data_IF_940781872726
#
_entry.id   IF_940781872726
#
_cell.length_a   1.000
_cell.length_b   1.000
_cell.length_c   1.000
_cell.angle_alpha   90.00
_cell.angle_beta   90.00
_cell.angle_gamma   90.00
#
_symmetry.space_group_name_H-M   'P 1'
#
loop_
_entity.id
_entity.type
_entity.pdbx_description
1 polymer ?
#
# COMPACT_ATOMS: atom_id res chain seq x y z
N UNK A 1 10.11 -0.70 4.84
CA UNK A 1 8.44 -1.05 4.79
C UNK A 1 7.87 -0.35 6.49
N UNK A 2 6.92 0.56 6.67
CA UNK A 2 7.05 0.49 8.18
C UNK A 2 5.55 -0.15 8.41
N UNK A 3 5.64 -1.30 8.86
CA UNK A 3 4.59 -1.47 9.74
C UNK A 3 3.74 -0.90 10.42
N UNK A 4 2.58 -0.43 10.07
CA UNK A 4 2.03 0.72 10.98
C UNK A 4 1.05 -0.58 11.72
N UNK A 5 1.86 -0.64 12.79
CA UNK A 5 0.38 -1.00 14.10
C UNK A 5 -0.71 -0.73 14.16
N UNK A 6 -1.74 -1.32 14.05
CA UNK A 6 -2.96 -0.79 14.20
C UNK A 6 -3.06 0.42 15.80
N UNK A 7 -3.70 1.29 15.77
CA UNK A 7 -3.87 2.03 17.06
C UNK A 7 -4.13 0.95 18.30
N UNK A 8 -3.39 0.95 18.92
CA UNK A 8 -3.26 0.00 20.19
C UNK A 8 -4.35 0.46 20.90
N UNK A 9 -4.40 2.05 21.42
CA UNK A 9 -5.62 2.48 22.71
C UNK A 9 -6.41 3.11 21.88
N UNK A 10 -7.73 3.29 22.41
CA UNK A 10 -9.26 3.86 22.43
C UNK A 10 -8.71 5.23 22.21
N UNK A 11 -8.13 6.11 22.97
CA UNK A 11 -7.74 7.46 22.89
C UNK A 11 -6.90 7.77 21.29
N UNK A 12 -6.29 6.78 20.57
CA UNK A 12 -5.57 7.21 19.56
C UNK A 12 -6.95 7.25 18.25
N UNK A 13 -7.44 5.70 18.64
CA UNK A 13 -8.83 5.71 17.38
C UNK A 13 -9.91 6.98 17.85
N UNK A 14 -10.15 7.70 18.60
CA UNK A 14 -10.90 8.66 18.99
C UNK A 14 -9.87 10.35 18.61
N UNK A 15 -8.63 10.14 18.85
CA UNK A 15 -8.44 11.19 18.06
C UNK A 15 -8.28 11.10 16.57
N UNK A 16 -8.37 9.91 15.81
CA UNK A 16 -8.31 9.66 14.55
C UNK A 16 -9.99 9.62 14.07
N UNK A 17 -10.71 9.90 14.59
CA UNK A 17 -11.92 10.00 14.13
C UNK A 17 -12.47 11.68 14.38
N UNK A 18 -11.79 12.48 15.15
CA UNK A 18 -12.41 13.80 15.71
C UNK A 18 -11.34 14.26 14.38
N UNK A 19 -10.51 14.09 14.15
CA UNK A 19 -9.16 14.75 12.66
C UNK A 19 -10.14 14.29 11.56
N UNK A 20 -11.12 13.02 11.57
CA UNK A 20 -11.07 13.18 10.44
C UNK A 20 -12.82 13.88 10.17
N UNK A 21 -13.19 14.06 11.87
CA UNK A 21 -14.67 14.66 11.77
C UNK A 21 -14.47 16.37 11.25
N UNK A 22 -13.44 17.00 11.67
CA UNK A 22 -12.68 18.18 11.51
C UNK A 22 -12.41 18.36 10.07
N UNK A 23 -11.55 17.33 9.21
CA UNK A 23 -11.48 17.50 7.70
C UNK A 23 -13.07 17.38 7.12
N UNK A 24 -14.00 17.07 7.82
CA UNK A 24 -15.18 17.22 6.78
C UNK A 24 -16.14 18.59 6.76
N UNK A 25 -15.74 19.15 8.46
CA UNK A 25 -15.96 20.09 8.71
C UNK A 25 -15.45 21.20 7.97
N UNK A 26 -14.15 21.20 8.05
CA UNK A 26 -13.34 22.51 7.66
C UNK A 26 -12.98 22.57 6.24
N UNK A 27 -12.19 20.97 5.88
CA UNK A 27 -12.36 20.55 4.38
C UNK A 27 -10.23 20.77 4.50
N UNK A 28 -9.83 20.35 3.28
CA UNK A 28 -8.47 20.08 3.93
C UNK A 28 -7.40 21.43 3.85
N UNK A 29 -8.05 22.79 3.73
CA UNK A 29 -7.55 23.80 3.63
C UNK A 29 -7.25 24.04 5.17
N UNK A 30 -7.91 24.12 5.78
CA UNK A 30 -8.35 24.35 7.50
C UNK A 30 -7.23 23.40 7.85
N UNK A 31 -6.76 22.10 7.88
CA UNK A 31 -6.26 21.05 8.79
C UNK A 31 -4.76 21.35 8.00
N UNK A 32 -4.43 21.84 6.28
CA UNK A 32 -3.47 22.44 5.93
C UNK A 32 -3.06 23.49 6.41
N UNK A 33 -3.67 24.39 7.28
CA UNK A 33 -3.28 25.88 7.42
C UNK A 33 -2.71 25.33 9.45
N UNK A 34 -2.92 24.42 9.67
CA UNK A 34 -2.98 24.40 11.55
C UNK A 34 -1.26 23.17 10.99
N UNK A 35 -1.10 22.36 9.93
CA UNK A 35 -0.52 21.29 10.00
C UNK A 35 1.42 22.43 9.30
N UNK A 36 1.03 23.60 8.82
CA UNK A 36 1.78 24.60 8.43
C UNK A 36 2.54 25.09 9.68
N UNK A 37 1.25 25.21 10.83
CA UNK A 37 2.11 25.49 11.81
C UNK A 37 2.61 24.48 13.04
N UNK A 38 2.05 24.02 12.79
CA UNK A 38 2.93 22.64 13.85
C UNK A 38 4.30 21.61 13.18
N UNK A 39 4.47 21.46 11.93
CA UNK A 39 5.07 21.30 10.89
C UNK A 39 5.44 21.26 9.63
N UNK A 40 6.22 22.52 9.73
CA UNK A 40 6.45 23.72 8.73
C UNK A 40 7.33 22.69 7.10
N UNK A 41 8.38 22.25 8.01
CA UNK A 41 9.18 20.93 7.08
C UNK A 41 8.51 20.29 6.35
N UNK A 42 7.36 19.37 7.02
CA UNK A 42 6.53 18.01 6.79
C UNK A 42 5.88 19.18 5.98
N UNK A 43 5.01 20.45 5.93
CA UNK A 43 3.98 20.94 4.84
C UNK A 43 4.62 21.00 3.87
N UNK A 44 5.98 21.88 3.58
CA UNK A 44 6.40 22.06 2.37
C UNK A 44 7.08 20.36 1.34
N UNK A 45 6.89 19.41 2.16
CA UNK A 45 7.48 17.78 1.33
C UNK A 45 6.17 17.44 1.11
N UNK A 46 5.21 17.45 1.95
CA UNK A 46 3.63 16.93 1.05
C UNK A 46 3.11 16.83 0.52
N UNK A 47 2.53 16.14 -0.45
CA UNK A 47 1.70 16.06 -1.81
C UNK A 47 0.06 17.00 -0.96
N UNK A 48 0.14 17.92 -0.95
CA UNK A 48 -1.16 18.92 -0.52
C UNK A 48 -2.76 18.27 -0.77
N UNK A 49 -2.17 17.38 -2.23
CA UNK A 49 -3.65 17.07 -2.69
C UNK A 49 -3.91 15.75 -1.98
N UNK A 50 -2.95 15.04 -1.45
CA UNK A 50 -3.12 13.73 -0.81
C UNK A 50 -3.75 14.06 0.53
N UNK A 51 -5.00 13.79 0.58
CA UNK A 51 -5.55 14.69 2.36
C UNK A 51 -5.34 13.51 3.49
N UNK A 52 -5.07 11.63 2.82
CA UNK A 52 -4.87 10.56 3.45
C UNK A 52 -3.16 11.28 4.29
N UNK A 53 -2.26 11.62 3.65
CA UNK A 53 -1.01 12.06 3.62
C UNK A 53 -0.82 12.95 5.08
N UNK A 54 -1.75 13.95 4.46
CA UNK A 54 -2.11 15.14 5.61
C UNK A 54 -2.22 15.39 6.82
N UNK A 55 -3.53 14.31 7.00
CA UNK A 55 -4.16 13.86 7.49
C UNK A 55 -3.71 12.87 8.89
N UNK A 56 -2.74 11.82 7.81
CA UNK A 56 -1.72 11.34 9.12
C UNK A 56 -0.65 11.97 9.92
N UNK A 57 0.55 13.05 9.12
CA UNK A 57 1.22 13.95 9.29
C UNK A 57 0.58 14.72 10.31
N UNK A 58 -0.73 15.46 10.27
CA UNK A 58 -1.40 16.01 11.06
C UNK A 58 -1.49 15.67 12.87
N UNK A 59 -2.45 14.06 12.28
CA UNK A 59 -2.95 13.06 13.64
C UNK A 59 -1.73 12.81 14.31
N UNK A 60 -0.09 12.42 13.66
CA UNK A 60 1.04 12.19 14.15
C UNK A 60 1.06 13.53 15.05
N UNK A 61 1.32 14.79 14.75
CA UNK A 61 1.74 15.86 15.50
C UNK A 61 0.79 16.43 16.51
N UNK A 62 -0.86 16.13 16.55
CA UNK A 62 -1.23 15.96 17.46
C UNK A 62 -1.52 15.24 18.81
N UNK A 63 -0.83 13.84 18.09
CA UNK A 63 -0.81 12.64 19.32
C UNK A 63 0.45 12.59 19.57
N UNK A 64 0.89 13.51 19.89
CA UNK A 64 2.91 13.10 20.19
C UNK A 64 3.10 14.59 20.67
N UNK A 65 2.51 15.51 20.29
CA UNK A 65 3.03 16.93 20.53
C UNK A 65 4.43 17.28 20.05
N UNK A 66 5.14 16.75 18.99
CA UNK A 66 6.18 17.21 18.43
C UNK A 66 5.68 16.74 16.83
N UNK A 67 6.53 17.60 16.04
CA UNK A 67 6.45 17.96 14.39
C UNK A 67 6.63 16.40 13.62
N UNK A 68 6.10 15.90 12.82
CA UNK A 68 6.29 14.61 12.19
C UNK A 68 7.27 14.37 11.55
N UNK A 69 7.86 15.96 10.83
CA UNK A 69 8.98 15.59 10.23
C UNK A 69 10.46 15.08 11.01
N UNK A 70 9.96 15.15 12.65
CA UNK A 70 10.97 14.92 13.52
C UNK A 70 11.15 13.40 13.72
N UNK A 71 10.13 12.69 13.02
CA UNK A 71 10.42 10.78 13.03
C UNK A 71 11.48 10.49 12.08
N UNK A 72 11.31 11.43 11.06
CA UNK A 72 11.61 11.13 9.80
C UNK A 72 13.29 11.42 10.24
N UNK A 73 14.15 10.46 10.70
CA UNK A 73 15.15 10.25 10.82
C UNK A 73 16.29 9.56 9.84
N UNK A 74 16.83 10.65 8.60
CA UNK A 74 17.53 9.92 7.48
C UNK A 74 18.91 9.21 8.38
N UNK A 75 19.16 9.11 9.34
CA UNK A 75 20.38 8.30 9.73
C UNK A 75 20.25 7.00 9.18
N UNK A 76 20.72 6.50 8.47
CA UNK A 76 21.34 5.24 8.14
C UNK A 76 21.86 4.67 9.23
N UNK A 77 21.21 3.66 10.00
CA UNK A 77 21.52 2.61 11.22
C UNK A 77 22.57 2.07 10.40
N UNK A 78 24.06 2.28 10.84
CA UNK A 78 24.80 1.10 10.38
C UNK A 78 24.42 -0.67 11.28
N UNK A 79 23.97 -1.38 9.77
CA UNK A 79 23.65 -2.02 10.17
C UNK A 79 24.94 -3.41 10.78
N UNK A 80 25.23 -4.70 11.83
CA UNK A 80 26.25 -5.25 11.89
C UNK A 80 26.55 -6.28 10.89
N UNK A 81 25.55 -6.65 9.73
CA UNK A 81 25.31 -7.60 9.08
C UNK A 81 25.25 -6.81 7.60
N UNK A 82 25.84 -7.82 6.52
CA UNK A 82 25.15 -7.09 5.16
C UNK A 82 24.12 -7.24 4.89
N UNK A 83 23.54 -6.87 3.81
CA UNK A 83 22.43 -6.66 3.46
C UNK A 83 22.19 -6.84 1.95
N UNK A 84 22.35 -8.18 1.24
CA UNK A 84 22.01 -8.29 0.04
C UNK A 84 20.22 -8.70 -0.98
N UNK A 85 20.37 -7.28 -1.71
CA UNK A 85 18.94 -7.54 -2.04
C UNK A 85 18.61 -8.06 -3.59
N UNK A 86 17.79 -9.22 -3.27
CA UNK A 86 17.69 -9.89 -4.84
C UNK A 86 15.67 -9.56 -4.99
N UNK A 87 15.91 -9.06 -6.11
CA UNK A 87 14.68 -8.52 -6.82
C UNK A 87 14.50 -10.25 -8.20
N UNK A 88 12.85 -10.77 -8.15
CA UNK A 88 12.66 -11.39 -9.05
C UNK A 88 11.73 -10.76 -10.19
N UNK A 89 12.26 -10.85 -11.51
CA UNK A 89 11.37 -10.15 -12.49
C UNK A 89 11.40 -11.48 -13.63
N UNK A 90 10.57 -11.12 -14.57
CA UNK A 90 10.08 -12.07 -15.42
C UNK A 90 10.01 -10.65 -16.85
N UNK A 91 9.90 -11.46 -18.49
CA UNK A 91 9.54 -10.46 -19.39
C UNK A 91 8.09 -10.06 -19.40
N UNK A 92 7.41 -9.09 -19.70
CA UNK A 92 6.28 -8.96 -19.41
C UNK A 92 5.41 -9.22 -19.64
N UNK A 93 5.22 -10.05 -20.90
CA UNK A 93 4.37 -10.97 -21.45
C UNK A 93 4.09 -12.35 -20.46
N UNK A 94 5.52 -13.14 -20.22
CA UNK A 94 5.32 -13.90 -19.10
C UNK A 94 4.73 -13.16 -18.01
N UNK A 95 4.80 -12.40 -16.80
CA UNK A 95 4.36 -11.57 -16.31
C UNK A 95 2.97 -11.59 -16.43
N UNK A 96 2.63 -11.14 -17.43
CA UNK A 96 0.99 -11.09 -17.66
C UNK A 96 0.04 -12.35 -17.74
N UNK A 97 0.96 -13.44 -18.30
CA UNK A 97 0.15 -14.37 -18.41
C UNK A 97 -0.04 -15.02 -16.98
N UNK A 98 0.84 -15.10 -15.79
CA UNK A 98 0.93 -15.85 -15.16
C UNK A 98 -0.40 -15.00 -14.19
N UNK A 99 -0.31 -13.72 -14.45
CA UNK A 99 -1.48 -13.11 -13.41
C UNK A 99 -2.44 -13.53 -14.02
N UNK A 100 -2.80 -13.47 -15.18
CA UNK A 100 -4.19 -14.00 -15.72
C UNK A 100 -4.41 -15.61 -15.05
N UNK A 101 -3.72 -16.46 -15.49
CA UNK A 101 -3.89 -17.61 -15.05
C UNK A 101 -4.00 -17.89 -13.42
N UNK A 102 -3.36 -17.24 -12.64
CA UNK A 102 -3.60 -16.67 -11.33
C UNK A 102 -4.98 -16.48 -10.85
N UNK A 103 -5.05 -15.85 -11.53
CA UNK A 103 -6.24 -14.80 -11.33
C UNK A 103 -7.74 -15.73 -11.24
N UNK A 104 -7.99 -16.94 -12.55
CA UNK A 104 -8.71 -17.74 -12.68
C UNK A 104 -8.58 -18.78 -12.19
N UNK A 105 -7.46 -19.21 -11.24
CA UNK A 105 -7.01 -19.89 -10.42
C UNK A 105 -7.86 -19.73 -9.21
N UNK A 106 -7.58 -18.48 -8.24
CA UNK A 106 -7.76 -17.78 -7.20
C UNK A 106 -9.61 -18.07 -7.20
N UNK A 107 -10.37 -18.02 -8.30
CA UNK A 107 -11.75 -17.89 -8.52
C UNK A 107 -12.19 -19.18 -8.70
N UNK A 108 -11.61 -20.33 -9.14
CA UNK A 108 -11.49 -21.89 -9.55
C UNK A 108 -11.46 -22.26 -7.68
N UNK A 109 -10.67 -21.85 -7.10
CA UNK A 109 -10.41 -22.44 -5.54
C UNK A 109 -11.01 -21.80 -4.67
N UNK A 110 -11.90 -20.67 -4.94
CA UNK A 110 -13.33 -20.24 -3.87
C UNK A 110 -13.25 -18.38 -3.48
N UNK A 111 -12.33 -18.12 -3.86
CA UNK A 111 -12.38 -16.23 -3.93
C UNK A 111 -13.61 -15.57 -3.70
N UNK A 112 -13.89 -16.19 -4.98
CA UNK A 112 -15.65 -15.54 -4.87
C UNK A 112 -16.42 -15.82 -3.05
N UNK A 113 -16.47 -16.99 -2.83
CA UNK A 113 -17.00 -17.52 -1.52
C UNK A 113 -16.33 -16.78 -0.13
N UNK A 114 -14.56 -16.41 -0.84
CA UNK A 114 -14.16 -16.05 0.43
C UNK A 114 -14.55 -14.48 0.76
N UNK A 115 -14.60 -13.82 -0.52
CA UNK A 115 -15.50 -12.09 -0.73
C UNK A 115 -16.49 -11.99 0.06
N UNK A 116 -17.31 -13.30 -0.69
CA UNK A 116 -18.59 -12.96 0.13
C UNK A 116 -19.31 -13.44 1.27
N UNK A 117 -18.22 -13.93 2.05
CA UNK A 117 -18.16 -14.63 3.39
C UNK A 117 -17.54 -12.91 4.03
N UNK A 118 -16.75 -12.03 3.68
CA UNK A 118 -16.63 -10.67 3.87
C UNK A 118 -17.13 -9.79 3.70
N UNK A 119 -18.38 -9.64 2.73
CA UNK A 119 -19.21 -8.87 1.96
C UNK A 119 -19.99 -7.86 2.97
N UNK A 120 -20.20 -8.19 3.93
CA UNK A 120 -20.67 -7.39 5.16
C UNK A 120 -20.06 -6.24 5.22
N UNK A 121 -18.84 -6.09 5.50
CA UNK A 121 -17.88 -5.99 6.18
C UNK A 121 -17.32 -4.54 5.31
N UNK A 122 -17.57 -5.01 3.76
CA UNK A 122 -16.70 -3.70 2.12
C UNK A 122 -16.65 -2.70 2.67
N UNK A 123 -17.48 -1.80 4.03
CA UNK A 123 -16.63 -0.76 3.91
C UNK A 123 -15.44 -0.33 4.99
N UNK A 124 -14.65 -1.20 5.33
CA UNK A 124 -13.50 -1.67 6.01
C UNK A 124 -12.45 -1.40 4.90
N UNK A 125 -11.55 -0.56 5.29
CA UNK A 125 -10.49 0.15 4.32
C UNK A 125 -9.26 -1.28 4.03
N UNK A 126 -9.23 -2.23 5.35
CA UNK A 126 -8.56 -3.60 4.88
C UNK A 126 -8.75 -4.00 3.91
N UNK A 127 -10.38 -4.25 3.58
CA UNK A 127 -11.11 -5.30 2.38
C UNK A 127 -11.07 -4.31 1.15
N UNK A 128 -10.20 -3.51 1.10
CA UNK A 128 -10.49 -1.84 -0.10
C UNK A 128 -9.24 -2.66 -1.07
N UNK A 129 -8.78 -4.00 -1.33
CA UNK A 129 -7.18 -4.37 -1.93
C UNK A 129 -8.45 -5.23 -3.70
N UNK A 130 -7.46 -5.28 -4.44
CA UNK A 130 -7.55 -5.99 -5.92
C UNK A 130 -8.12 -7.26 -5.38
N UNK A 131 -8.95 -7.73 -5.95
CA UNK A 131 -10.04 -9.03 -5.88
C UNK A 131 -11.07 -8.61 -4.95
N UNK A 132 -11.11 -8.38 -3.65
CA UNK A 132 -12.68 -8.21 -3.13
C UNK A 132 -13.02 -7.04 -3.33
N UNK A 133 -13.12 -5.69 -3.99
CA UNK A 133 -13.10 -4.66 -4.52
C UNK A 133 -14.12 -5.03 -5.70
N UNK A 134 -13.52 -5.07 -6.63
CA UNK A 134 -14.46 -5.75 -8.02
C UNK A 134 -15.40 -6.82 -7.62
N UNK A 135 -14.85 -7.97 -6.80
CA UNK A 135 -16.06 -9.12 -6.38
C UNK A 135 -17.04 -8.36 -5.61
N UNK A 136 -17.02 -7.13 -5.08
CA UNK A 136 -17.85 -6.75 -4.20
C UNK A 136 -18.89 -5.71 -5.66
N UNK A 137 -18.27 -5.17 -5.90
CA UNK A 137 -18.93 -4.25 -7.03
C UNK A 137 -19.89 -5.53 -8.07
N UNK A 138 -19.54 -6.63 -8.08
CA UNK A 138 -20.53 -7.28 -8.57
C UNK A 138 -21.73 -8.39 -7.50
N UNK A 139 -21.04 -8.20 -6.47
CA UNK A 139 -22.20 -8.56 -5.34
C UNK A 139 -23.26 -7.06 -5.29
N UNK A 140 -22.54 -6.21 -5.79
CA UNK A 140 -23.59 -4.69 -5.95
C UNK A 140 -24.48 -4.78 -7.00
N UNK A 141 -23.96 -6.20 -8.41
CA UNK A 141 -25.22 -5.67 -9.41
C UNK A 141 -24.14 -4.83 -10.64
N UNK A 142 -23.30 -4.25 -9.99
CA UNK A 142 -22.56 -2.89 -10.91
C UNK A 142 -21.72 -3.74 -11.96
N UNK A 143 -21.93 -4.66 -11.87
CA UNK A 143 -20.44 -5.33 -12.91
C UNK A 143 -21.38 -6.47 -12.79
N UNK A 144 -20.72 -7.91 -13.82
CA UNK A 144 -20.65 -9.23 -14.14
C UNK A 144 -19.67 -9.32 -13.70
N UNK A 145 -19.82 -10.96 -13.20
CA UNK A 145 -18.13 -11.84 -13.07
C UNK A 145 -17.08 -11.89 -13.63
N UNK A 146 -17.53 -11.85 -15.50
CA UNK A 146 -16.49 -12.00 -15.82
C UNK A 146 -15.94 -10.41 -16.28
N UNK A 147 -16.88 -9.56 -15.60
CA UNK A 147 -16.08 -7.90 -15.86
C UNK A 147 -15.03 -8.05 -14.68
N UNK A 148 -16.05 -8.66 -13.87
CA UNK A 148 -14.60 -8.20 -12.18
C UNK A 148 -13.76 -8.82 -12.49
N UNK A 149 -13.80 -10.72 -12.84
CA UNK A 149 -11.93 -11.11 -13.48
C UNK A 149 -11.21 -10.25 -14.19
N UNK A 150 -11.84 -9.75 -14.95
CA UNK A 150 -11.04 -8.58 -15.46
C UNK A 150 -10.35 -7.99 -15.59
N UNK A 151 -11.15 -6.55 -14.79
CA UNK A 151 -10.79 -6.25 -13.70
C UNK A 151 -9.86 -6.53 -12.74
N UNK A 152 -9.85 -7.60 -12.04
CA UNK A 152 -8.97 -7.77 -11.06
C UNK A 152 -7.57 -8.30 -11.90
N UNK A 153 -8.19 -9.34 -12.72
CA UNK A 153 -6.53 -9.10 -13.64
C UNK A 153 -5.51 -7.51 -14.21
N UNK A 154 -6.48 -6.90 -14.63
CA UNK A 154 -6.16 -5.57 -15.19
C UNK A 154 -5.23 -4.92 -13.79
N UNK A 155 -5.77 -5.26 -12.84
CA UNK A 155 -5.73 -4.48 -11.54
C UNK A 155 -4.46 -5.04 -11.03
N UNK A 156 -4.23 -6.03 -10.88
CA UNK A 156 -3.39 -6.58 -10.96
C UNK A 156 -1.60 -7.12 -11.69
N UNK A 157 -1.83 -6.62 -12.96
CA UNK A 157 -0.94 -6.46 -13.94
C UNK A 157 -0.41 -4.88 -13.33
N UNK A 158 -1.79 -3.69 -13.44
CA UNK A 158 -1.09 -2.48 -12.66
C UNK A 158 -0.29 -2.06 -11.21
N UNK A 159 -0.46 -2.88 -10.50
CA UNK A 159 -0.10 -3.05 -9.22
C UNK A 159 1.12 -4.08 -9.45
N UNK A 160 1.37 -4.73 -10.06
CA UNK A 160 2.66 -5.48 -10.54
C UNK A 160 4.10 -4.44 -11.08
N UNK A 161 3.24 -3.85 -12.44
CA UNK A 161 3.95 -2.86 -13.21
C UNK A 161 4.38 -1.43 -12.03
N UNK A 162 3.55 -0.83 -10.86
CA UNK A 162 4.19 -0.30 -10.05
C UNK A 162 4.96 -0.49 -8.80
N UNK A 163 5.26 -1.63 -8.73
CA UNK A 163 6.02 -2.42 -7.71
C UNK A 163 7.35 -2.51 -8.45
N UNK A 164 7.78 -2.56 -9.58
CA UNK A 164 8.62 -3.21 -10.62
C UNK A 164 9.28 -1.50 -10.68
N UNK A 165 8.55 -0.56 -11.27
CA UNK A 165 9.08 0.86 -11.09
C UNK A 165 9.65 1.49 -9.71
N UNK A 166 8.95 1.12 -8.56
CA UNK A 166 9.31 1.47 -7.07
C UNK A 166 10.76 0.91 -7.01
N UNK A 167 11.02 -0.68 -7.18
CA UNK A 167 11.62 -1.31 -6.39
C UNK A 167 13.17 -0.91 -7.57
N UNK A 168 13.25 -0.93 -8.91
CA UNK A 168 13.96 -0.32 -9.93
C UNK A 168 13.96 1.01 -9.85
N UNK A 169 14.21 1.76 -8.88
CA UNK A 169 14.77 2.86 -7.96
C UNK A 169 16.04 2.64 -7.13
N UNK A 170 16.08 1.54 -6.64
CA UNK A 170 17.19 0.92 -5.81
C UNK A 170 18.13 0.15 -6.46
N UNK A 171 19.53 0.94 -6.87
CA UNK A 171 20.44 0.42 -7.62
C UNK A 171 21.33 -0.86 -6.93
N UNK A 172 20.47 -1.35 -5.80
CA UNK A 172 21.11 -2.07 -4.98
C UNK A 172 20.54 -3.59 -4.87
N UNK A 173 19.77 -3.28 -5.67
CA UNK A 173 19.07 -4.28 -5.78
C UNK A 173 19.38 -5.31 -7.31
N UNK A 174 19.38 -6.48 -7.05
CA UNK A 174 20.04 -7.65 -7.97
C UNK A 174 19.10 -8.75 -8.32
N UNK A 175 18.91 -8.03 -9.68
CA UNK A 175 17.68 -8.95 -10.52
C UNK A 175 17.71 -9.82 -11.15
N UNK A 176 16.94 -10.89 -10.99
CA UNK A 176 17.56 -11.92 -11.90
C UNK A 176 15.77 -12.74 -12.35
N UNK A 177 15.80 -13.43 -13.57
CA UNK A 177 14.75 -14.25 -13.55
C UNK A 177 14.48 -15.45 -12.86
N UNK A 178 13.36 -16.13 -12.19
CA UNK A 178 13.36 -17.20 -11.35
C UNK A 178 13.74 -18.27 -12.03
N UNK A 179 14.13 -18.73 -13.11
CA UNK A 179 14.88 -19.78 -13.58
C UNK A 179 16.34 -20.18 -13.11
N UNK A 180 16.74 -18.85 -13.11
CA UNK A 180 18.16 -18.63 -12.92
C UNK A 180 18.73 -18.70 -11.49
N UNK A 181 18.03 -19.79 -10.84
CA UNK A 181 18.72 -20.03 -9.09
C UNK A 181 19.93 -20.18 -8.48
N UNK A 182 20.68 -20.63 -9.91
CA UNK A 182 21.98 -20.67 -10.04
C UNK A 182 22.79 -19.54 -9.88
N UNK A 183 22.39 -18.59 -10.46
CA UNK A 183 23.14 -17.13 -10.43
C UNK A 183 22.75 -16.83 -9.13
N UNK A 184 21.85 -16.54 -8.12
CA UNK A 184 21.33 -16.54 -7.21
C UNK A 184 22.03 -16.91 -6.11
N UNK A 185 22.79 -17.97 -6.20
CA UNK A 185 23.49 -19.20 -5.23
C UNK A 185 24.58 -18.42 -5.27
N UNK A 186 25.01 -18.90 -6.55
CA UNK A 186 26.40 -18.21 -6.73
C UNK A 186 26.49 -16.73 -6.42
N UNK A 187 25.21 -15.27 -6.35
CA UNK A 187 25.65 -14.37 -5.55
C UNK A 187 25.57 -14.62 -4.28
N UNK A 188 25.15 -15.03 -3.40
CA UNK A 188 25.12 -15.62 -1.64
C UNK A 188 26.02 -16.81 -1.49
N UNK A 189 26.60 -17.17 -2.43
CA UNK A 189 28.11 -18.28 -2.06
C UNK A 189 28.95 -17.03 -2.20
N UNK A 190 29.49 -16.26 -0.94
CA UNK A 190 30.99 -15.70 -0.95
C UNK A 190 32.42 -17.18 -0.72
#
# INVERSE_FOLDING_TARGET
>A
MYIMEPPTTRAESLLSCSVFARYEEEGLDGILSELRLLDPAYYERVDRKNYKRVLHGYEMCLSTGRPFSSFHTQSIQEQPWEVVKIGLTREREELYERINLRVEQMIDEGLEEEARSVYPYKHLNALNTVGFKELFAHFDGAISIEEAIRQIQRNTRIYARKQLTWWRRDESIHWFHPSRQDRIFELLSL
#
